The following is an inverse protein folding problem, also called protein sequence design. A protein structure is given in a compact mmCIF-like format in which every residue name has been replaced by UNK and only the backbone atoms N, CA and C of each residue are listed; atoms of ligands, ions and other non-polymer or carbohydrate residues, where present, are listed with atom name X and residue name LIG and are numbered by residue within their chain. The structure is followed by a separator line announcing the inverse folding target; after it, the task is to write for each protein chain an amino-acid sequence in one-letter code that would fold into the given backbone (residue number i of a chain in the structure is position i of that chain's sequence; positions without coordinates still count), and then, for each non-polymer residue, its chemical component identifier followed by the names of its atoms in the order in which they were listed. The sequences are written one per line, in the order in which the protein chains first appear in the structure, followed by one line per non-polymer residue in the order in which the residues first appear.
data_IF_800635792122
#
_entry.id   IF_800635792122
#
_cell.length_a   1.000
_cell.length_b   1.000
_cell.length_c   1.000
_cell.angle_alpha   90.00
_cell.angle_beta   90.00
_cell.angle_gamma   90.00
#
_symmetry.space_group_name_H-M   'P 1'
#
loop_
_entity.id
_entity.type
_entity.pdbx_description
1 polymer ?
#
# COMPACT_ATOMS: atom_id res chain seq x y z
N UNK A 1 8.29 18.47 -9.53
CA UNK A 1 9.63 18.17 -9.21
C UNK A 1 8.83 16.21 -8.79
N UNK A 2 8.86 15.22 -9.38
CA UNK A 2 8.25 14.28 -9.07
C UNK A 2 9.10 13.63 -8.37
N UNK A 3 9.15 12.84 -6.89
CA UNK A 3 9.89 12.38 -6.51
C UNK A 3 10.47 10.79 -6.70
N UNK A 4 11.28 10.01 -6.61
CA UNK A 4 11.74 8.75 -6.72
C UNK A 4 10.32 7.55 -6.87
N UNK A 5 9.61 7.71 -5.46
CA UNK A 5 8.71 7.21 -5.30
C UNK A 5 7.59 7.18 -6.32
N UNK A 6 7.31 8.40 -6.56
CA UNK A 6 6.19 9.02 -8.02
C UNK A 6 6.66 8.68 -8.85
N UNK A 7 7.82 9.04 -9.33
CA UNK A 7 8.28 7.77 -10.83
C UNK A 7 8.84 6.34 -10.62
N UNK A 8 9.08 5.56 -9.89
CA UNK A 8 8.78 4.31 -9.82
C UNK A 8 7.78 3.48 -9.75
N UNK A 9 6.43 4.48 -9.10
CA UNK A 9 5.49 3.95 -9.21
C UNK A 9 4.36 3.61 -9.95
N UNK A 10 4.43 5.27 -11.08
CA UNK A 10 3.01 4.50 -12.02
C UNK A 10 3.76 4.00 -13.19
N UNK A 11 4.86 3.40 -13.52
CA UNK A 11 5.38 2.77 -14.24
C UNK A 11 4.82 1.03 -13.95
N UNK A 12 4.81 1.19 -13.25
CA UNK A 12 5.02 -1.07 -13.03
C UNK A 12 3.83 -1.41 -12.60
N UNK A 13 3.22 -0.63 -12.07
CA UNK A 13 1.26 -1.45 -12.26
C UNK A 13 0.49 -1.28 -13.69
N UNK A 14 0.10 -2.29 -14.51
CA UNK A 14 -0.08 -2.17 -15.92
C UNK A 14 -1.79 -2.94 -15.87
N UNK A 15 -2.77 -2.60 -15.82
CA UNK A 15 -3.54 -3.25 -15.71
C UNK A 15 -4.11 -4.15 -17.18
N UNK A 16 -3.69 -5.53 -17.51
CA UNK A 16 -4.03 -5.97 -18.57
C UNK A 16 -5.19 -6.27 -19.07
N UNK A 17 -6.21 -6.10 -18.28
CA UNK A 17 -7.90 -5.68 -18.65
C UNK A 17 -8.23 -4.52 -19.65
N UNK A 18 -7.77 -3.15 -19.54
CA UNK A 18 -7.87 -2.34 -19.90
C UNK A 18 -6.34 -1.75 -21.02
N UNK A 19 -5.60 -2.22 -20.42
CA UNK A 19 -4.02 -1.71 -20.92
C UNK A 19 -3.80 -0.20 -19.97
N UNK A 20 -4.42 0.08 -19.29
CA UNK A 20 -3.86 1.25 -18.50
C UNK A 20 -2.83 1.36 -17.56
N UNK A 21 -2.10 2.28 -17.23
CA UNK A 21 -0.49 2.32 -16.70
C UNK A 21 -1.05 3.42 -15.54
N UNK A 22 -0.14 2.87 -14.85
CA UNK A 22 -0.36 3.55 -13.35
C UNK A 22 -1.39 3.25 -12.01
N UNK A 23 -1.23 3.45 -10.87
CA UNK A 23 -1.74 3.44 -9.86
C UNK A 23 -3.46 4.63 -9.87
N UNK A 24 -4.04 4.51 -9.66
CA UNK A 24 -5.49 5.26 -9.83
C UNK A 24 -5.91 5.73 -11.23
N UNK A 25 -5.00 5.42 -11.75
CA UNK A 25 -5.31 5.24 -13.61
C UNK A 25 -6.53 4.62 -14.20
N UNK A 26 -6.40 3.31 -13.54
CA UNK A 26 -7.44 2.10 -14.21
C UNK A 26 -9.01 2.57 -13.68
N UNK A 27 -9.82 2.98 -14.24
CA UNK A 27 -11.26 2.68 -13.75
C UNK A 27 -11.87 1.31 -13.05
N UNK A 28 -10.85 0.54 -13.44
CA UNK A 28 -11.31 -1.03 -13.08
C UNK A 28 -11.24 -1.31 -11.58
N UNK A 29 -12.49 -1.67 -11.27
CA UNK A 29 -13.15 -1.49 -9.91
C UNK A 29 -12.12 -2.57 -8.70
N UNK A 30 -11.57 -3.77 -9.74
CA UNK A 30 -10.75 -4.52 -8.90
C UNK A 30 -9.01 -3.90 -8.31
N UNK A 31 -8.37 -3.51 -9.21
CA UNK A 31 -7.16 -2.54 -9.44
C UNK A 31 -7.76 -1.12 -8.13
N UNK A 32 -8.71 -0.35 -8.33
CA UNK A 32 -8.96 0.41 -7.26
C UNK A 32 -9.33 0.15 -5.93
N UNK A 33 -9.80 -0.76 -5.67
CA UNK A 33 -10.27 -1.54 -4.76
C UNK A 33 -8.89 -2.38 -3.59
N UNK A 34 -8.03 -2.56 -4.39
CA UNK A 34 -6.77 -3.30 -4.02
C UNK A 34 -5.93 -1.69 -3.41
N UNK A 35 -6.15 -0.99 -4.30
CA UNK A 35 -5.39 0.36 -4.01
C UNK A 35 -6.17 0.94 -2.65
N UNK A 36 -7.29 1.44 -2.46
CA UNK A 36 -8.25 1.34 -1.61
C UNK A 36 -7.87 0.81 -0.03
N UNK A 37 -7.66 -0.53 0.00
CA UNK A 37 -7.67 -1.33 1.06
C UNK A 37 -6.00 -1.21 1.36
N UNK A 38 -4.97 -0.89 0.64
CA UNK A 38 -3.28 -0.43 1.17
C UNK A 38 -3.58 0.87 1.63
N UNK A 39 -4.27 1.91 1.33
CA UNK A 39 -4.67 3.07 2.24
C UNK A 39 -4.98 3.33 3.57
N UNK A 40 -6.01 2.11 3.46
CA UNK A 40 -6.91 2.02 4.91
C UNK A 40 -5.81 1.15 5.64
N UNK A 41 -5.03 0.19 4.89
CA UNK A 41 -3.85 -0.68 5.85
C UNK A 41 -2.52 0.65 6.15
N UNK A 42 -2.32 1.52 5.01
CA UNK A 42 -1.33 2.65 5.25
C UNK A 42 -1.63 3.43 7.02
N UNK A 43 -3.20 4.00 6.78
CA UNK A 43 -3.56 4.54 8.06
C UNK A 43 -3.57 3.56 9.40
N UNK A 44 -4.00 2.47 9.06
CA UNK A 44 -3.91 1.85 10.79
C UNK A 44 -2.78 1.34 11.19
N UNK A 45 -1.76 1.45 10.15
CA UNK A 45 0.06 1.17 10.64
C UNK A 45 0.58 2.51 11.25
N UNK A 46 -0.44 3.60 10.66
CA UNK A 46 0.29 4.84 11.10
C UNK A 46 -0.27 5.47 12.52
N UNK A 47 -1.43 5.43 12.10
CA UNK A 47 -2.03 5.43 13.55
C UNK A 47 -1.39 4.69 14.77
N UNK A 48 -1.67 3.73 14.42
CA UNK A 48 -0.57 2.42 15.96
C UNK A 48 0.87 3.31 15.89
N UNK A 49 1.48 3.91 14.80
CA UNK A 49 2.86 3.79 15.13
C UNK A 49 2.61 5.46 16.24
N UNK A 50 1.44 6.30 15.74
CA UNK A 50 1.70 7.39 16.41
C UNK A 50 0.50 7.89 17.88
N UNK A 51 -0.40 6.18 17.88
CA UNK A 51 -0.67 6.13 19.64
C UNK A 51 0.25 5.05 20.27
N UNK A 52 1.62 4.70 20.05
CA UNK A 52 1.72 3.64 20.96
C UNK A 52 3.23 4.39 21.33
N UNK A 53 3.20 5.27 21.16
CA UNK A 53 4.32 6.44 22.03
C UNK A 53 4.26 6.45 23.28
N UNK A 54 3.35 5.68 23.88
CA UNK A 54 3.08 5.05 25.31
C UNK A 54 3.87 3.69 25.59
N UNK A 55 3.45 2.98 24.76
CA UNK A 55 3.78 1.22 24.58
C UNK A 55 5.07 1.50 24.20
N UNK A 56 6.42 0.71 25.16
CA UNK A 56 7.45 -0.36 24.61
C UNK A 56 6.84 -1.32 23.33
N UNK A 57 5.96 -1.17 22.75
CA UNK A 57 6.45 -2.51 21.70
C UNK A 57 7.42 -2.27 21.27
N UNK A 58 8.45 -3.23 20.86
CA UNK A 58 9.78 -3.37 20.33
C UNK A 58 9.21 -3.42 18.54
N UNK A 59 9.69 -2.46 17.77
CA UNK A 59 10.25 -2.84 16.63
C UNK A 59 9.88 -4.10 15.98
N UNK A 60 10.27 -4.98 16.33
CA UNK A 60 10.02 -6.51 16.52
C UNK A 60 8.75 -7.09 16.25
N UNK A 61 7.80 -6.95 17.93
CA UNK A 61 6.75 -6.87 17.86
C UNK A 61 5.57 -6.52 16.86
N UNK A 62 5.64 -5.38 16.67
CA UNK A 62 4.72 -4.43 15.75
C UNK A 62 5.19 -4.68 14.42
N UNK A 63 6.80 -5.12 13.74
CA UNK A 63 7.26 -5.72 12.51
C UNK A 63 6.36 -7.17 12.47
N UNK A 64 6.24 -8.13 13.36
CA UNK A 64 5.41 -9.74 13.72
C UNK A 64 4.05 -9.26 13.37
N UNK A 65 3.50 -8.52 13.69
CA UNK A 65 2.06 -8.33 14.19
C UNK A 65 1.39 -7.79 12.64
N UNK A 66 2.28 -6.33 11.74
CA UNK A 66 1.41 -5.95 10.98
C UNK A 66 2.00 -6.60 9.92
N UNK A 67 3.06 -7.09 9.88
CA UNK A 67 4.15 -7.86 8.64
C UNK A 67 2.74 -9.50 8.35
N UNK A 68 2.29 -10.10 9.43
CA UNK A 68 1.74 -11.08 8.98
C UNK A 68 0.28 -10.39 8.73
N UNK A 69 -0.29 -9.67 9.35
CA UNK A 69 -1.56 -8.61 8.75
C UNK A 69 -1.37 -8.33 7.24
N UNK A 70 -0.05 -8.19 6.89
CA UNK A 70 0.06 -7.66 5.28
C UNK A 70 0.06 -8.75 4.50
N UNK A 71 0.48 -9.89 4.60
CA UNK A 71 0.97 -11.00 4.27
C UNK A 71 -0.73 -11.60 4.05
N UNK A 72 -1.08 -11.58 5.06
CA UNK A 72 -2.76 -11.94 5.00
C UNK A 72 -3.47 -11.56 3.98
N UNK A 73 -3.64 -9.78 3.70
CA UNK A 73 -4.11 -9.00 2.66
C UNK A 73 -3.55 -9.45 1.61
N UNK A 74 -2.15 -9.88 1.29
CA UNK A 74 -2.08 -10.47 -0.06
C UNK A 74 -1.98 -11.23 -0.84
N UNK A 75 -2.10 -12.53 0.23
CA UNK A 75 -2.08 -13.88 0.01
C UNK A 75 -3.78 -13.91 -1.34
N UNK A 76 -4.61 -13.20 -0.79
CA UNK A 76 -6.14 -13.24 -1.46
C UNK A 76 -5.89 -12.17 -2.74
N UNK A 77 -4.96 -11.81 -2.97
CA UNK A 77 -4.66 -10.65 -4.40
C UNK A 77 -4.37 -11.33 -5.06
N UNK A 78 -4.51 -11.88 -6.51
CA UNK A 78 -3.39 -11.75 -7.58
C UNK A 78 -2.43 -10.74 -7.96
N UNK A 79 -1.84 -11.26 -9.09
CA UNK A 79 -0.17 -10.14 -9.59
C UNK A 79 -0.66 -9.21 -9.54
N UNK A 80 -1.47 -8.34 -10.26
CA UNK A 80 -1.85 -7.48 -10.51
C UNK A 80 -2.46 -6.30 -9.45
N UNK A 81 -3.23 -7.35 -8.95
CA UNK A 81 -3.90 -6.79 -7.42
C UNK A 81 -2.73 -6.23 -6.47
N UNK A 82 -1.88 -7.53 -6.18
CA UNK A 82 -0.66 -7.29 -5.67
C UNK A 82 0.24 -6.20 -5.65
N UNK A 83 0.58 -5.91 -7.02
CA UNK A 83 0.84 -4.94 -7.63
C UNK A 83 0.86 -3.43 -6.93
N UNK A 84 -0.96 -3.26 -7.24
CA UNK A 84 -1.65 -1.81 -7.23
C UNK A 84 -1.51 -2.00 -5.63
N UNK A 85 -1.85 -2.88 -4.80
CA UNK A 85 -1.99 -2.49 -3.54
C UNK A 85 -0.34 -2.44 -2.60
N UNK A 86 0.38 -2.67 -3.21
CA UNK A 86 1.92 -2.43 -3.15
C UNK A 86 2.60 -0.64 -3.18
N UNK A 87 1.64 -0.57 -4.54
CA UNK A 87 2.53 1.02 -5.06
C UNK A 87 1.56 1.59 -4.20
N UNK A 88 -0.22 1.49 -4.02
CA UNK A 88 -0.92 2.02 -3.18
C UNK A 88 -0.79 2.26 -1.45
N UNK A 89 0.60 1.68 -0.88
CA UNK A 89 0.55 1.51 0.14
C UNK A 89 1.90 2.52 0.07
N UNK A 90 2.94 2.10 -0.71
CA UNK A 90 3.89 2.93 -0.66
C UNK A 90 4.19 4.63 -0.77
N UNK A 91 2.65 4.59 -1.85
CA UNK A 91 2.10 6.31 -2.02
C UNK A 91 1.51 6.88 -1.01
N UNK A 92 0.82 6.11 -0.11
CA UNK A 92 0.54 6.11 1.17
C UNK A 92 1.04 6.91 2.08
N UNK A 93 1.99 5.90 2.47
CA UNK A 93 3.51 5.78 3.31
C UNK A 93 3.76 7.40 2.89
N UNK A 94 4.42 7.23 2.35
CA UNK A 94 5.16 8.65 1.46
C UNK A 94 4.35 9.86 1.23
N UNK A 95 2.62 10.01 1.74
CA UNK A 95 2.59 11.25 1.42
C UNK A 95 2.31 11.75 3.08
N UNK A 96 2.36 10.07 4.30
CA UNK A 96 2.07 10.76 5.57
C UNK A 96 3.28 11.13 6.09
N UNK A 97 4.29 10.54 5.38
CA UNK A 97 5.54 10.78 6.26
C UNK A 97 6.26 11.66 5.37
N UNK A 98 5.48 12.65 4.40
CA UNK A 98 6.58 13.73 3.68
C UNK A 98 6.95 14.90 4.47
#
# INVERSE_FOLDING_TARGET
MRTPVENLSDAQVGCLRCGTQGVGNCGCARLNEAQRKAQEFAGEVVEVLMTDKRKKVTSHKFGQRYGKKLTEAMVKLDTEERLAYCEGLMQSLHGIFK
#
